data_IF_735580357907
#
_entry.id   IF_735580357907
#
_cell.length_a   1.000
_cell.length_b   1.000
_cell.length_c   1.000
_cell.angle_alpha   90.00
_cell.angle_beta   90.00
_cell.angle_gamma   90.00
#
_symmetry.space_group_name_H-M   'P 1'
#
loop_
_entity.id
_entity.type
_entity.pdbx_description
1 polymer ?
#
# COMPACT_ATOMS: atom_id res chain seq x y z
N UNK A 1 -11.53 -1.45 24.18
CA UNK A 1 -12.82 -0.49 23.95
C UNK A 1 -13.12 -0.84 22.79
N UNK A 2 -12.98 -0.73 21.49
CA UNK A 2 -13.70 -1.37 20.20
C UNK A 2 -14.05 -2.39 20.38
N UNK A 3 -13.09 -3.36 20.66
CA UNK A 3 -13.05 -5.03 20.73
C UNK A 3 -14.59 -5.29 21.78
N UNK A 4 -14.72 -4.27 23.11
CA UNK A 4 -15.44 -4.51 24.01
C UNK A 4 -17.17 -4.39 23.39
N UNK A 5 -16.90 -3.54 22.39
CA UNK A 5 -18.13 -2.69 22.00
C UNK A 5 -18.63 -4.36 20.52
N UNK A 6 -17.54 -5.31 20.29
CA UNK A 6 -17.83 -5.97 19.10
C UNK A 6 -17.49 -5.41 17.83
N UNK A 7 -16.77 -4.27 17.78
CA UNK A 7 -16.52 -3.92 16.51
C UNK A 7 -14.84 -4.65 16.14
N UNK A 8 -14.42 -4.73 15.13
CA UNK A 8 -12.95 -4.84 14.29
C UNK A 8 -12.48 -3.86 13.86
N UNK A 9 -11.24 -3.66 13.87
CA UNK A 9 -10.21 -3.01 13.98
C UNK A 9 -9.38 -3.48 12.33
N UNK A 10 -9.73 -2.20 11.33
CA UNK A 10 -8.58 -2.60 10.48
C UNK A 10 -8.00 -1.04 10.03
N UNK A 11 -6.81 -0.99 9.87
CA UNK A 11 -6.04 0.32 10.01
C UNK A 11 -5.48 0.49 8.34
N UNK A 12 -5.50 1.57 7.63
CA UNK A 12 -4.96 1.71 6.63
C UNK A 12 -3.24 1.63 6.73
N UNK A 13 -3.22 0.94 5.68
CA UNK A 13 -1.69 0.38 5.33
C UNK A 13 -1.01 1.46 4.13
N UNK A 14 -0.39 2.55 4.53
CA UNK A 14 0.60 2.88 3.22
C UNK A 14 1.94 2.31 3.33
N UNK A 15 2.26 1.62 2.28
CA UNK A 15 3.46 0.77 1.70
C UNK A 15 4.30 0.81 0.81
N UNK A 16 3.21 1.27 0.05
CA UNK A 16 4.42 1.95 -1.62
C UNK A 16 4.71 2.93 -1.06
N UNK A 17 4.67 4.12 -0.49
CA UNK A 17 5.54 5.19 -0.57
C UNK A 17 5.59 5.75 0.90
N UNK A 18 6.55 7.12 1.00
CA UNK A 18 6.43 7.31 2.20
C UNK A 18 6.12 9.18 2.20
N UNK A 19 6.22 10.02 3.76
CA UNK A 19 6.62 11.44 3.53
C UNK A 19 8.08 11.85 3.06
N UNK A 20 8.10 13.27 2.62
CA UNK A 20 9.36 13.26 2.66
C UNK A 20 9.69 13.66 4.12
N UNK A 21 9.30 13.56 5.22
CA UNK A 21 9.63 13.64 6.53
C UNK A 21 9.93 12.20 6.78
N UNK A 22 9.84 11.08 6.52
CA UNK A 22 10.54 10.12 7.17
C UNK A 22 11.99 10.27 7.27
N UNK A 23 11.70 9.27 8.37
CA UNK A 23 13.23 9.20 8.86
C UNK A 23 14.37 8.89 8.12
N UNK A 24 13.94 8.00 6.86
CA UNK A 24 15.31 7.48 6.42
C UNK A 24 15.79 8.12 5.26
N UNK A 25 14.49 8.69 4.62
CA UNK A 25 14.49 9.73 3.76
C UNK A 25 15.32 11.13 4.08
N UNK A 26 15.02 11.53 5.02
CA UNK A 26 15.59 12.73 5.99
C UNK A 26 17.31 12.16 5.98
N UNK A 27 17.62 11.23 6.18
CA UNK A 27 18.95 10.62 6.27
C UNK A 27 19.81 10.67 5.25
N UNK A 28 18.99 10.57 4.06
CA UNK A 28 19.11 10.18 2.76
C UNK A 28 19.69 11.92 1.81
N UNK A 29 18.61 12.68 2.25
CA UNK A 29 18.58 14.45 2.34
C UNK A 29 20.04 14.73 2.73
N UNK A 30 20.37 13.98 4.05
CA UNK A 30 21.90 15.12 4.62
C UNK A 30 22.84 14.01 4.34
N UNK A 31 22.55 13.06 3.91
CA UNK A 31 24.05 12.35 3.91
C UNK A 31 24.48 11.91 2.32
N UNK A 32 23.13 11.89 1.77
CA UNK A 32 23.67 11.60 0.00
C UNK A 32 23.80 10.07 -0.37
N UNK A 33 24.77 10.18 -0.89
CA UNK A 33 25.68 8.80 -1.26
C UNK A 33 26.14 7.87 -0.02
N UNK A 34 26.35 8.72 0.87
CA UNK A 34 26.96 8.03 1.91
C UNK A 34 25.21 7.81 3.22
N UNK A 35 24.39 7.74 2.89
CA UNK A 35 23.07 7.49 3.63
C UNK A 35 23.25 6.09 3.19
N UNK A 36 22.78 5.09 4.49
CA UNK A 36 22.94 3.76 5.02
C UNK A 36 21.27 3.37 3.92
N UNK A 37 20.60 4.32 3.59
CA UNK A 37 18.90 4.40 3.75
C UNK A 37 18.83 4.65 1.98
N UNK A 38 19.95 4.69 1.54
CA UNK A 38 19.93 5.18 -0.37
C UNK A 38 19.04 4.21 -0.86
N UNK A 39 19.46 2.44 -0.75
CA UNK A 39 18.23 1.50 -1.38
C UNK A 39 17.10 1.42 -0.97
N UNK A 40 16.65 2.21 -0.36
CA UNK A 40 15.55 1.98 0.68
C UNK A 40 14.27 2.96 -0.35
N UNK A 41 15.12 3.71 -1.24
CA UNK A 41 13.90 4.57 -2.09
C UNK A 41 13.78 4.23 -3.29
N UNK A 42 13.38 3.64 -4.30
CA UNK A 42 13.04 3.74 -5.82
C UNK A 42 13.50 5.18 -6.56
N UNK A 43 14.27 4.54 -7.83
CA UNK A 43 14.54 5.81 -8.89
C UNK A 43 15.77 6.48 -8.26
N UNK A 44 16.20 6.55 -7.23
CA UNK A 44 17.30 7.57 -6.64
C UNK A 44 18.50 7.58 -7.44
N UNK A 45 18.76 8.66 -8.46
CA UNK A 45 19.86 8.52 -9.03
C UNK A 45 20.70 10.54 -8.34
N UNK A 46 21.74 10.02 -8.52
CA UNK A 46 22.76 11.38 -7.74
C UNK A 46 23.00 12.12 -8.53
N UNK A 47 23.03 11.80 -9.89
CA UNK A 47 23.12 12.56 -11.22
C UNK A 47 22.38 13.31 -11.65
N UNK A 48 20.52 13.44 -10.62
CA UNK A 48 19.85 14.45 -11.11
C UNK A 48 19.55 15.09 -10.05
N UNK A 49 18.22 15.87 -10.05
CA UNK A 49 17.71 16.98 -9.12
C UNK A 49 16.41 16.29 -8.83
N UNK A 50 15.47 16.61 -7.20
CA UNK A 50 14.40 16.57 -7.60
C UNK A 50 13.47 18.07 -7.36
N UNK A 51 12.38 17.90 -7.74
CA UNK A 51 11.72 19.67 -7.98
C UNK A 51 11.27 20.12 -6.60
N UNK A 52 11.89 18.90 -5.18
CA UNK A 52 12.18 19.97 -4.15
C UNK A 52 13.76 20.78 -4.18
N UNK A 53 14.72 20.29 -4.63
CA UNK A 53 15.86 21.07 -4.65
C UNK A 53 16.82 19.57 -3.90
N UNK A 54 16.09 18.27 -3.86
CA UNK A 54 17.37 17.72 -3.48
C UNK A 54 18.75 17.28 -4.46
N UNK A 55 19.40 17.28 -3.81
CA UNK A 55 21.02 16.92 -4.97
C UNK A 55 20.60 14.94 -5.45
N UNK A 56 19.76 15.11 -5.03
CA UNK A 56 19.20 13.86 -6.22
C UNK A 56 17.91 13.43 -6.62
N UNK A 57 17.90 12.56 -7.69
CA UNK A 57 15.88 12.56 -7.95
C UNK A 57 15.79 11.34 -7.49
N UNK A 58 14.66 10.78 -7.65
CA UNK A 58 13.87 9.76 -6.76
C UNK A 58 12.44 9.81 -7.10
N UNK A 59 11.65 8.50 -7.21
CA UNK A 59 10.80 8.50 -8.02
C UNK A 59 9.70 9.17 -6.56
N UNK A 60 8.63 9.36 -7.39
CA UNK A 60 7.57 9.76 -6.43
C UNK A 60 6.06 8.33 -6.94
N UNK A 61 5.10 8.83 -5.98
CA UNK A 61 3.97 7.86 -6.12
C UNK A 61 3.26 8.88 -6.80
N UNK A 62 2.69 7.80 -8.66
CA UNK A 62 2.49 9.01 -9.42
C UNK A 62 2.56 10.66 -9.93
N UNK A 63 3.92 10.24 -9.67
CA UNK A 63 4.23 12.14 -10.07
C UNK A 63 4.23 12.60 -8.64
N UNK A 64 3.74 12.11 -7.59
CA UNK A 64 3.74 13.40 -6.66
C UNK A 64 5.41 13.12 -5.65
N UNK A 65 5.95 14.10 -5.90
CA UNK A 65 7.31 13.92 -5.08
C UNK A 65 7.07 13.84 -3.70
N UNK A 66 6.48 14.43 -3.20
CA UNK A 66 6.08 14.78 -1.85
C UNK A 66 5.91 12.88 -1.51
N UNK A 67 5.44 12.28 -1.79
CA UNK A 67 5.09 11.08 -1.84
C UNK A 67 6.25 9.89 -2.38
N UNK A 68 7.14 9.77 -1.20
CA UNK A 68 8.36 9.12 -1.61
C UNK A 68 8.34 7.91 -1.68
N UNK A 69 8.41 7.04 -3.48
CA UNK A 69 8.45 5.67 -3.45
C UNK A 69 9.41 4.69 -2.71
N UNK A 70 9.02 3.72 -1.85
CA UNK A 70 9.61 2.83 -1.22
C UNK A 70 10.12 1.94 -2.39
N UNK A 71 11.43 0.91 -2.57
CA UNK A 71 11.71 0.29 -2.87
C UNK A 71 11.66 -1.34 -2.31
N UNK A 72 10.59 -1.68 -2.98
CA UNK A 72 10.09 -2.98 -2.17
C UNK A 72 10.82 -3.98 -2.66
N UNK A 73 11.38 -3.98 -3.33
CA UNK A 73 12.61 -5.49 -3.78
C UNK A 73 13.68 -5.17 -2.96
N UNK A 74 14.04 -4.20 -2.05
CA UNK A 74 14.80 -3.83 -0.93
C UNK A 74 14.20 -4.92 0.06
N UNK A 75 15.17 -5.82 0.71
CA UNK A 75 14.61 -6.98 1.81
C UNK A 75 14.63 -6.04 3.42
N UNK A 76 15.58 -5.18 3.52
CA UNK A 76 15.83 -4.44 4.64
C UNK A 76 14.21 -3.49 4.84
N UNK A 77 13.65 -2.82 3.69
CA UNK A 77 12.42 -2.28 3.80
C UNK A 77 11.65 -2.92 4.06
N UNK A 78 11.23 -3.97 3.65
CA UNK A 78 10.17 -5.08 3.37
C UNK A 78 10.48 -5.85 5.26
N UNK A 79 10.97 -5.91 5.89
CA UNK A 79 11.14 -6.15 7.42
C UNK A 79 11.05 -5.17 8.19
N UNK A 80 11.33 -3.76 7.73
CA UNK A 80 11.05 -2.74 8.61
C UNK A 80 9.69 -2.08 8.33
N UNK A 81 8.68 -2.90 7.48
CA UNK A 81 7.03 -2.35 6.90
C UNK A 81 6.63 -3.58 8.19
N UNK A 82 6.94 -5.05 7.91
CA UNK A 82 6.73 -5.96 8.43
C UNK A 82 6.64 -6.13 9.85
N UNK A 83 7.56 -5.27 11.11
CA UNK A 83 7.90 -4.66 11.86
C UNK A 83 6.58 -4.13 12.29
N UNK A 84 6.48 -3.27 11.39
CA UNK A 84 5.86 -2.44 12.20
C UNK A 84 3.92 -2.80 12.15
N UNK A 85 3.96 -3.97 10.95
CA UNK A 85 2.50 -4.63 11.31
C UNK A 85 2.68 -5.57 12.26
N UNK A 86 3.68 -6.67 12.46
CA UNK A 86 3.41 -6.94 13.77
C UNK A 86 3.68 -6.14 15.21
N UNK A 87 3.96 -5.29 15.19
CA UNK A 87 3.96 -4.88 16.39
C UNK A 87 2.41 -3.91 16.32
N UNK A 88 1.68 -3.18 15.18
CA UNK A 88 -0.04 -3.44 15.38
C UNK A 88 -1.00 -4.42 15.52
N UNK A 89 -0.76 -5.73 15.30
CA UNK A 89 -1.32 -7.16 15.76
C UNK A 89 -0.86 -7.14 17.04
N UNK A 90 0.22 -7.39 17.82
CA UNK A 90 0.51 -7.84 19.01
C UNK A 90 0.34 -6.69 19.92
N UNK A 91 0.48 -5.64 19.96
CA UNK A 91 -0.02 -3.74 20.71
C UNK A 91 -1.33 -3.61 20.55
N UNK A 92 -2.02 -3.70 19.62
CA UNK A 92 -3.01 -2.84 19.33
C UNK A 92 -4.27 -3.71 18.96
N UNK A 93 -3.62 -5.11 18.67
CA UNK A 93 -5.03 -6.01 18.16
C UNK A 93 -5.64 -6.15 16.60
N UNK A 94 -5.06 -5.08 15.86
CA UNK A 94 -5.97 -4.84 15.01
C UNK A 94 -6.51 -6.41 14.30
N UNK A 95 -7.38 -6.31 13.53
CA UNK A 95 -7.61 -7.24 12.83
C UNK A 95 -7.89 -7.13 11.13
N UNK A 96 -6.93 -6.62 11.18
CA UNK A 96 -6.75 -6.79 9.27
C UNK A 96 -6.26 -5.08 9.15
N UNK A 97 -5.97 -5.50 7.56
CA UNK A 97 -5.23 -3.67 6.94
C UNK A 97 -5.59 -3.85 6.05
N UNK A 98 -6.35 -2.65 5.41
CA UNK A 98 -6.52 -1.77 3.89
C UNK A 98 -5.00 -1.60 3.46
N UNK A 99 -4.74 -1.90 2.64
CA UNK A 99 -3.47 -1.60 1.83
C UNK A 99 -4.40 -0.66 0.78
N UNK A 100 -3.08 0.78 1.31
CA UNK A 100 -3.35 1.97 0.31
C UNK A 100 -2.39 1.54 -0.90
N UNK A 101 -3.37 1.86 -2.34
CA UNK A 101 -2.46 2.11 -3.76
C UNK A 101 -1.77 0.54 -4.15
N UNK A 102 -2.58 -0.60 -3.78
CA UNK A 102 -2.22 -2.42 -3.36
C UNK A 102 -1.50 -2.28 -4.90
N UNK A 103 -2.28 -2.09 -6.20
CA UNK A 103 -1.67 -2.32 -7.48
C UNK A 103 -0.90 -1.61 -7.54
N UNK A 104 -0.13 -0.95 -6.70
CA UNK A 104 1.46 -0.52 -6.66
C UNK A 104 2.53 -1.48 -6.36
N UNK A 105 1.92 -2.25 -5.25
CA UNK A 105 3.20 -3.25 -4.54
C UNK A 105 2.84 -4.25 -5.27
N UNK A 106 4.61 -5.12 -5.33
CA UNK A 106 4.56 -5.89 -6.05
C UNK A 106 4.07 -7.37 -5.11
N UNK A 107 3.78 -8.18 -6.07
CA UNK A 107 3.16 -9.56 -5.80
C UNK A 107 3.88 -10.53 -4.84
N UNK A 108 5.20 -10.24 -4.64
CA UNK A 108 6.66 -10.72 -3.41
C UNK A 108 6.26 -10.29 -2.18
N UNK A 109 5.46 -8.72 -1.55
CA UNK A 109 5.39 -8.39 -1.12
C UNK A 109 3.88 -8.94 -0.21
N UNK A 110 2.66 -8.66 -1.37
CA UNK A 110 2.12 -9.37 -0.78
C UNK A 110 1.61 -10.56 -0.60
N UNK A 111 2.10 -11.68 -0.87
CA UNK A 111 1.98 -12.46 -0.62
C UNK A 111 3.15 -13.18 0.80
N UNK A 112 3.94 -12.22 0.77
CA UNK A 112 4.85 -12.91 2.27
C UNK A 112 4.23 -11.92 3.28
N UNK A 113 3.24 -10.61 3.38
CA UNK A 113 2.65 -10.18 4.05
C UNK A 113 1.57 -11.00 4.29
N UNK A 114 0.77 -11.87 3.81
CA UNK A 114 -0.47 -12.69 3.54
C UNK A 114 0.13 -13.60 4.80
N UNK A 115 0.98 -14.21 4.34
CA UNK A 115 1.66 -15.48 5.08
C UNK A 115 2.07 -14.67 6.24
N UNK A 116 2.66 -14.21 6.55
CA UNK A 116 2.82 -13.66 7.94
C UNK A 116 1.63 -13.42 8.78
N UNK A 117 0.98 -12.72 8.37
CA UNK A 117 -0.43 -12.08 9.10
C UNK A 117 -0.88 -13.48 9.17
N UNK A 118 -1.48 -14.41 8.19
CA UNK A 118 -1.99 -15.25 8.71
C UNK A 118 -1.80 -16.38 9.72
N UNK A 119 -0.14 -16.68 9.72
CA UNK A 119 0.87 -17.48 10.48
C UNK A 119 0.53 -16.56 12.02
N UNK A 120 0.11 -15.21 12.19
CA UNK A 120 0.08 -14.26 13.35
C UNK A 120 -1.54 -14.44 13.85
N UNK A 121 -2.50 -14.16 13.06
CA UNK A 121 -3.76 -14.36 13.30
C UNK A 121 -4.60 -15.06 12.14
N UNK A 122 -5.07 -16.42 12.19
CA UNK A 122 -5.54 -17.08 11.35
C UNK A 122 -6.91 -16.52 10.20
N UNK A 123 -7.31 -15.68 10.75
CA UNK A 123 -8.80 -14.48 10.50
C UNK A 123 -8.27 -13.18 10.29
N UNK A 124 -7.18 -12.99 10.38
CA UNK A 124 -6.57 -11.28 9.78
C UNK A 124 -6.97 -11.14 8.42
N UNK A 125 -7.76 -10.01 8.00
CA UNK A 125 -8.52 -9.56 6.76
C UNK A 125 -7.47 -8.30 6.33
N UNK A 126 -6.83 -9.15 4.84
CA UNK A 126 -6.79 -8.08 3.83
C UNK A 126 -7.42 -7.87 2.81
N UNK A 127 -7.36 -6.32 2.77
CA UNK A 127 -8.07 -5.60 1.95
C UNK A 127 -6.93 -4.79 0.53
N UNK A 128 -7.04 -5.30 -0.71
CA UNK A 128 -6.17 -3.87 -1.58
C UNK A 128 -7.16 -2.82 -2.01
N UNK A 129 -6.69 -1.80 -1.82
CA UNK A 129 -7.06 -0.76 -2.81
C UNK A 129 -6.49 -0.90 -4.15
N UNK A 130 -7.68 -1.14 -5.10
CA UNK A 130 -7.64 -1.40 -6.87
C UNK A 130 -8.58 -0.74 -7.31
N UNK A 131 -8.30 0.26 -8.05
CA UNK A 131 -8.81 1.11 -8.98
C UNK A 131 -9.30 0.45 -10.09
N UNK A 132 -8.37 -0.14 -11.01
CA UNK A 132 -8.53 -1.00 -11.77
C UNK A 132 -7.80 -2.31 -11.98
N UNK A 133 -8.68 -2.94 -13.35
CA UNK A 133 -7.66 -4.38 -13.52
C UNK A 133 -8.61 -5.03 -13.22
N UNK A 134 -7.81 -6.84 -13.38
CA UNK A 134 -8.57 -7.69 -13.29
C UNK A 134 -8.15 -8.31 -11.59
N UNK A 135 -9.69 -8.00 -10.83
CA UNK A 135 -9.43 -8.23 -9.35
C UNK A 135 -8.82 -9.39 -9.19
N UNK A 136 -9.24 -10.48 -9.47
CA UNK A 136 -8.82 -11.85 -9.31
C UNK A 136 -7.57 -12.26 -9.32
N UNK A 137 -6.22 -11.00 -9.77
CA UNK A 137 -5.15 -10.87 -9.93
C UNK A 137 -4.49 -11.29 -8.64
N UNK A 138 -5.36 -9.86 -7.29
CA UNK A 138 -4.72 -9.45 -6.52
C UNK A 138 -6.09 -10.33 -5.59
N UNK A 139 -7.84 -10.80 -5.33
CA UNK A 139 -7.98 -11.21 -4.85
C UNK A 139 -8.44 -12.79 -4.90
N UNK A 140 -7.39 -13.18 -4.01
CA UNK A 140 -7.18 -14.57 -4.41
C UNK A 140 -6.66 -15.43 -2.95
N UNK A 141 -6.51 -16.71 -2.49
CA UNK A 141 -5.98 -17.29 -1.34
C UNK A 141 -4.79 -17.08 -1.20
N UNK A 142 -3.61 -16.70 -1.68
CA UNK A 142 -2.13 -16.12 -1.74
C UNK A 142 -2.23 -14.62 -1.19
N UNK A 143 -3.03 -13.91 -1.67
CA UNK A 143 -3.07 -12.22 -1.44
C UNK A 143 -3.95 -11.81 -0.46
N UNK A 144 -4.97 -10.85 -1.33
CA UNK A 144 -6.03 -9.97 -0.38
C UNK A 144 -7.25 -11.00 -0.31
N UNK A 145 -8.14 -10.93 0.60
CA UNK A 145 -8.80 -11.44 0.81
C UNK A 145 -10.43 -10.81 0.23
N UNK A 146 -10.15 -9.56 -0.47
CA UNK A 146 -10.96 -8.93 -1.45
C UNK A 146 -9.83 -7.18 -1.83
N UNK A 147 -10.72 -6.91 -2.88
CA UNK A 147 -10.22 -5.39 -2.92
C UNK A 147 -11.70 -4.71 -3.41
N UNK A 148 -10.96 -3.55 -3.04
CA UNK A 148 -12.26 -2.57 -3.36
C UNK A 148 -12.98 -2.58 -4.94
N UNK A 149 -13.92 -2.72 -4.77
CA UNK A 149 -14.63 -2.82 -6.01
C UNK A 149 -15.18 -1.58 -6.64
N UNK A 150 -14.30 -0.58 -7.56
CA UNK A 150 -14.55 0.53 -8.07
C UNK A 150 -15.26 0.38 -9.48
N UNK A 151 -15.61 -0.45 -9.81
CA UNK A 151 -16.26 -0.85 -11.09
C UNK A 151 -17.68 -0.68 -10.60
N UNK A 152 -18.09 -1.65 -9.69
CA UNK A 152 -19.29 -1.59 -9.32
C UNK A 152 -19.74 -0.42 -8.80
N UNK A 153 -19.12 0.30 -7.57
CA UNK A 153 -19.41 1.26 -7.40
C UNK A 153 -19.76 2.77 -8.40
N UNK A 154 -19.16 2.88 -9.76
CA UNK A 154 -19.03 3.24 -10.97
C UNK A 154 -20.45 3.07 -11.52
N UNK A 155 -20.47 1.56 -11.64
CA UNK A 155 -21.59 0.72 -12.20
C UNK A 155 -22.75 1.83 -11.95
N UNK A 156 -23.24 1.86 -10.26
CA UNK A 156 -23.84 2.25 -9.24
C UNK A 156 -24.22 3.79 -9.95
N UNK A 157 -23.10 4.32 -9.36
CA UNK A 157 -23.27 5.84 -9.31
C UNK A 157 -23.80 6.56 -10.46
N UNK A 158 -23.26 6.09 -11.82
CA UNK A 158 -23.52 6.58 -12.72
C UNK A 158 -24.93 6.15 -13.86
N UNK A 159 -25.13 4.67 -13.02
CA UNK A 159 -26.53 4.69 -13.53
C UNK A 159 -27.74 5.11 -13.28
N UNK A 160 -27.34 5.63 -12.33
CA UNK A 160 -28.60 6.43 -11.19
C UNK A 160 -28.71 7.74 -11.54
N UNK A 161 -27.33 8.54 -12.01
CA UNK A 161 -27.23 10.17 -12.32
C UNK A 161 -27.73 10.05 -13.85
N UNK A 162 -27.00 9.27 -14.84
CA UNK A 162 -27.22 9.30 -16.36
C UNK A 162 -28.73 8.90 -16.67
N UNK A 163 -29.49 7.73 -15.52
CA UNK A 163 -30.69 7.16 -16.08
C UNK A 163 -30.14 5.80 -17.08
N UNK A 164 -29.36 5.42 -16.89
CA UNK A 164 -28.86 4.10 -17.96
C UNK A 164 -28.32 3.35 -16.82
N UNK A 165 -29.45 2.16 -17.07
CA UNK A 165 -29.57 1.21 -16.02
C UNK A 165 -28.25 -0.04 -16.66
N UNK A 166 -28.11 -0.20 -17.85
CA UNK A 166 -27.28 -0.99 -18.24
C UNK A 166 -25.83 -1.13 -17.97
N UNK A 167 -25.33 -0.13 -17.35
CA UNK A 167 -24.10 0.03 -16.82
C UNK A 167 -24.04 -1.00 -15.62
N UNK A 168 -25.13 -1.03 -14.58
CA UNK A 168 -24.99 -1.79 -13.64
C UNK A 168 -24.66 -3.32 -13.86
N UNK A 169 -25.62 -4.01 -15.40
CA UNK A 169 -25.23 -5.15 -15.49
C UNK A 169 -23.78 -5.65 -16.09
N UNK A 170 -23.50 -4.74 -17.02
CA UNK A 170 -21.93 -4.75 -17.71
C UNK A 170 -20.59 -4.44 -16.11
N UNK A 171 -21.03 -3.86 -15.08
CA UNK A 171 -20.21 -3.56 -14.43
C UNK A 171 -20.16 -5.11 -13.06
N UNK A 172 -21.48 -6.16 -13.49
CA UNK A 172 -21.42 -7.41 -12.63
C UNK A 172 -20.94 -8.71 -13.40
N UNK A 173 -20.48 -8.17 -14.58
CA UNK A 173 -20.60 -9.75 -15.63
C UNK A 173 -18.61 -9.23 -15.76
#
# INVERSE_FOLDING_TARGET
>A
EMHDMGLRVVLDGVFNHVGRDHFAFKDLQQNGQNSRYKDWFAGVNFGGRSPYGDNFSYDGWNGCYNLVKLNLYNNEVVEHLFGAVKMWIEKWGIDGIRFDAADCLTDDFIRRIHTLTRGMRPDFWLMGEIIHGQYNHWANPEMFDCVTNYQCYKGIYSSHNDRNYFEIAHSID
#
